data_IF_813671971957
#
_entry.id   IF_813671971957
#
_cell.length_a   1.000
_cell.length_b   1.000
_cell.length_c   1.000
_cell.angle_alpha   90.00
_cell.angle_beta   90.00
_cell.angle_gamma   90.00
#
_symmetry.space_group_name_H-M   'P 1'
#
loop_
_entity.id
_entity.type
_entity.pdbx_description
1 polymer ?
#
# COMPACT_ATOMS: atom_id res chain seq x y z
N UNK A 1 -25.67 9.99 -5.65
CA UNK A 1 -26.69 8.80 -6.07
C UNK A 1 -27.20 8.90 -7.52
N UNK A 2 -27.06 7.96 -8.28
CA UNK A 2 -28.12 8.17 -9.53
C UNK A 2 -29.45 7.85 -9.29
N UNK A 3 -30.03 7.55 -7.88
CA UNK A 3 -31.03 7.47 -7.50
C UNK A 3 -32.03 8.22 -6.58
N UNK A 4 -31.19 9.50 -6.27
CA UNK A 4 -31.56 10.52 -6.04
C UNK A 4 -31.48 11.08 -4.36
N UNK A 5 -30.86 9.58 -3.85
CA UNK A 5 -30.63 9.79 -2.42
C UNK A 5 -29.39 10.61 -1.97
N UNK A 6 -29.76 10.69 -0.62
CA UNK A 6 -28.63 11.38 0.05
C UNK A 6 -27.84 9.58 0.47
N UNK A 7 -26.26 9.53 0.62
CA UNK A 7 -25.57 8.65 0.56
C UNK A 7 -24.07 8.90 1.46
N UNK A 8 -23.87 8.44 2.73
CA UNK A 8 -22.88 8.48 3.55
C UNK A 8 -22.22 7.29 2.92
N UNK A 9 -20.92 7.09 2.74
CA UNK A 9 -19.90 5.94 2.91
C UNK A 9 -19.51 6.31 4.31
N UNK A 10 -18.94 4.82 4.85
CA UNK A 10 -18.62 4.43 6.30
C UNK A 10 -17.44 3.85 5.88
N UNK A 11 -16.71 3.91 6.75
CA UNK A 11 -15.52 2.67 7.21
C UNK A 11 -16.14 1.36 7.80
N UNK A 12 -16.31 0.27 7.50
CA UNK A 12 -17.07 -1.14 8.36
C UNK A 12 -15.63 -0.81 9.53
N UNK A 13 -14.84 -0.51 9.41
CA UNK A 13 -13.74 -0.55 11.33
C UNK A 13 -14.34 0.48 12.14
N UNK A 14 -14.79 1.80 11.70
CA UNK A 14 -15.50 3.03 12.17
C UNK A 14 -16.93 3.02 12.95
N UNK A 15 -17.58 2.38 12.14
CA UNK A 15 -19.02 1.57 12.87
C UNK A 15 -19.40 0.76 13.95
N UNK A 16 -19.79 1.41 14.88
CA UNK A 16 -20.24 1.03 16.36
C UNK A 16 -20.73 -0.72 16.79
N UNK A 17 -19.98 -0.88 17.33
CA UNK A 17 -20.55 -2.98 17.40
C UNK A 17 -20.68 -2.72 18.55
N UNK A 18 -21.74 -3.49 19.26
CA UNK A 18 -21.33 -3.94 20.91
C UNK A 18 -20.69 -5.13 21.61
N UNK A 19 -19.72 -4.89 22.87
CA UNK A 19 -19.16 -6.46 22.94
C UNK A 19 -19.92 -6.97 23.03
N UNK A 20 -19.51 -8.31 23.11
CA UNK A 20 -19.62 -9.95 22.73
C UNK A 20 -20.71 -9.99 21.86
N UNK A 21 -21.11 -9.07 20.63
CA UNK A 21 -21.97 -9.48 19.37
C UNK A 21 -21.31 -10.45 18.29
N UNK A 22 -21.30 -11.55 18.32
CA UNK A 22 -20.62 -12.90 17.84
C UNK A 22 -21.89 -13.20 16.47
N UNK A 23 -23.11 -13.10 16.68
CA UNK A 23 -23.82 -13.31 15.35
C UNK A 23 -23.57 -12.43 14.26
N UNK A 24 -23.39 -12.39 13.02
CA UNK A 24 -23.17 -11.75 11.85
C UNK A 24 -24.24 -12.14 11.12
N UNK A 25 -25.00 -11.16 10.76
CA UNK A 25 -26.35 -11.62 9.89
C UNK A 25 -26.68 -10.23 8.89
N UNK A 26 -26.75 -9.98 7.72
CA UNK A 26 -27.25 -8.71 6.56
C UNK A 26 -28.09 -7.84 7.56
N UNK A 27 -29.50 -8.77 8.22
CA UNK A 27 -30.12 -8.31 8.62
C UNK A 27 -30.15 -7.32 10.05
N UNK A 28 -28.91 -8.04 10.57
CA UNK A 28 -28.96 -7.18 11.72
C UNK A 28 -27.88 -5.99 11.57
N UNK A 29 -26.65 -6.28 10.70
CA UNK A 29 -25.77 -5.56 9.97
C UNK A 29 -26.70 -4.28 9.23
N UNK A 30 -28.03 -4.25 8.90
CA UNK A 30 -28.59 -3.21 8.22
C UNK A 30 -29.58 -2.55 9.66
N UNK A 31 -29.91 -3.39 10.84
CA UNK A 31 -30.76 -2.53 12.06
C UNK A 31 -29.65 -1.73 12.39
N UNK A 32 -28.46 -2.28 12.49
CA UNK A 32 -27.40 -1.43 13.49
C UNK A 32 -26.86 -0.12 12.67
N UNK A 33 -26.40 -0.27 10.86
CA UNK A 33 -26.68 0.83 10.32
C UNK A 33 -27.41 1.73 10.60
N UNK A 34 -28.86 1.26 10.24
CA UNK A 34 -30.19 2.35 10.22
C UNK A 34 -30.27 3.03 11.94
N UNK A 35 -30.03 2.09 12.96
CA UNK A 35 -29.60 3.11 14.55
C UNK A 35 -28.74 3.90 14.31
N UNK A 36 -27.25 3.49 13.89
CA UNK A 36 -26.04 4.25 14.03
C UNK A 36 -26.21 5.59 13.47
N UNK A 37 -26.89 5.59 12.04
CA UNK A 37 -27.43 6.68 11.22
C UNK A 37 -28.07 7.43 11.97
N UNK A 38 -29.14 7.10 12.68
CA UNK A 38 -30.02 7.94 13.15
C UNK A 38 -29.75 8.32 14.67
N UNK A 39 -28.83 8.01 15.57
CA UNK A 39 -28.19 8.33 16.93
C UNK A 39 -26.99 9.20 15.93
N UNK A 40 -26.25 9.70 14.80
CA UNK A 40 -25.60 10.43 14.42
C UNK A 40 -24.10 9.78 14.94
N UNK A 41 -24.08 8.31 14.95
CA UNK A 41 -22.96 7.59 15.46
C UNK A 41 -21.99 7.21 14.54
N UNK A 42 -21.99 7.57 12.96
CA UNK A 42 -21.32 7.38 11.74
C UNK A 42 -20.80 8.35 11.34
N UNK A 43 -19.54 8.10 10.90
CA UNK A 43 -18.74 8.87 10.41
C UNK A 43 -18.50 9.09 9.50
N UNK A 44 -18.57 9.96 8.22
CA UNK A 44 -18.07 9.49 6.93
C UNK A 44 -16.68 10.06 6.12
N UNK A 45 -16.88 8.65 5.41
CA UNK A 45 -15.17 8.57 4.64
C UNK A 45 -15.26 9.49 3.69
N UNK A 46 -13.59 10.19 3.44
CA UNK A 46 -13.71 10.29 2.08
C UNK A 46 -13.90 9.58 0.87
N UNK A 47 -14.36 9.97 -0.49
CA UNK A 47 -14.66 9.14 -1.45
C UNK A 47 -14.26 9.81 -2.27
N UNK A 48 -13.46 8.87 -3.01
CA UNK A 48 -12.78 10.24 -4.37
C UNK A 48 -12.78 10.03 -5.70
N UNK A 49 -12.78 11.16 -6.28
CA UNK A 49 -13.35 10.99 -7.58
C UNK A 49 -12.97 9.79 -8.54
N UNK A 50 -13.86 9.70 -9.78
CA UNK A 50 -13.53 8.26 -10.44
C UNK A 50 -12.28 9.07 -10.79
N UNK A 51 -11.43 9.51 -11.78
CA UNK A 51 -10.48 10.08 -12.07
C UNK A 51 -8.81 9.31 -10.26
N UNK A 52 -9.36 9.75 -9.48
CA UNK A 52 -8.40 9.95 -8.32
C UNK A 52 -8.62 8.09 -8.15
N UNK A 53 -9.62 7.71 -8.52
CA UNK A 53 -9.83 6.42 -7.58
C UNK A 53 -8.82 5.45 -8.86
N UNK A 54 -8.71 5.53 -10.34
CA UNK A 54 -8.25 5.04 -11.14
C UNK A 54 -6.76 5.30 -11.16
N UNK A 55 -6.38 6.78 -10.50
CA UNK A 55 -4.93 6.82 -10.57
C UNK A 55 -4.47 6.09 -9.25
N UNK A 56 -4.95 5.46 -7.70
CA UNK A 56 -4.54 5.27 -7.04
C UNK A 56 -5.18 3.76 -7.27
N UNK A 57 -5.78 2.92 -8.24
CA UNK A 57 -5.47 1.01 -9.05
C UNK A 57 -4.31 1.46 -9.52
N UNK A 58 -3.80 2.28 -10.10
CA UNK A 58 -2.90 1.99 -11.07
C UNK A 58 -1.45 2.20 -9.77
N UNK A 59 -1.53 2.87 -8.87
CA UNK A 59 -0.05 2.76 -8.18
C UNK A 59 -0.23 1.53 -7.20
N UNK A 60 -1.67 1.42 -6.88
CA UNK A 60 -1.33 -0.44 -6.48
C UNK A 60 -1.03 -0.78 -6.78
N UNK A 61 -1.34 -1.34 -8.29
CA UNK A 61 -0.84 -1.98 -8.99
C UNK A 61 0.47 -2.70 -9.41
N UNK A 62 1.00 -1.09 -8.94
CA UNK A 62 2.73 -1.00 -9.49
C UNK A 62 3.26 -1.38 -8.11
N UNK A 63 2.68 -0.83 -6.49
CA UNK A 63 3.11 -1.82 -5.62
C UNK A 63 3.14 -3.23 -5.43
N UNK A 64 1.78 -3.93 -5.86
CA UNK A 64 1.84 -4.82 -5.61
C UNK A 64 2.62 -5.77 -6.77
N UNK A 65 3.20 -5.50 -7.95
CA UNK A 65 4.18 -5.60 -8.77
C UNK A 65 5.20 -5.70 -8.32
N UNK A 66 5.82 -4.64 -8.07
CA UNK A 66 6.86 -4.43 -6.81
C UNK A 66 7.25 -5.61 -5.31
N UNK A 67 6.33 -5.69 -5.02
CA UNK A 67 5.92 -6.67 -3.78
C UNK A 67 6.09 -8.29 -4.28
N UNK A 68 5.67 -8.44 -5.84
CA UNK A 68 5.55 -9.74 -6.43
C UNK A 68 7.74 -9.87 -6.56
N UNK A 69 7.71 -8.86 -7.14
CA UNK A 69 9.43 -8.93 -7.70
C UNK A 69 10.18 -8.91 -6.56
N UNK A 70 9.69 -8.24 -5.34
CA UNK A 70 10.52 -8.64 -3.68
C UNK A 70 10.58 -10.01 -3.27
N UNK A 71 9.50 -10.45 -3.70
CA UNK A 71 9.25 -12.09 -3.29
C UNK A 71 10.10 -12.98 -4.05
N UNK A 72 9.92 -12.67 -5.19
CA UNK A 72 10.63 -13.87 -6.48
C UNK A 72 11.82 -13.93 -6.26
N UNK A 73 12.69 -12.39 -5.90
CA UNK A 73 14.23 -12.39 -5.44
C UNK A 73 14.14 -12.98 -4.45
N UNK A 74 13.26 -13.37 -3.39
CA UNK A 74 13.83 -13.80 -1.92
C UNK A 74 13.28 -15.17 -2.20
N UNK A 75 12.48 -15.66 -2.97
CA UNK A 75 12.59 -17.06 -3.59
C UNK A 75 13.88 -17.67 -4.14
N UNK A 76 14.25 -16.70 -4.77
CA UNK A 76 15.78 -17.11 -6.02
C UNK A 76 16.67 -17.56 -4.50
N UNK A 77 16.98 -16.37 -3.66
CA UNK A 77 17.81 -16.42 -2.97
C UNK A 77 17.73 -17.84 -1.67
N UNK A 78 16.77 -17.89 -0.99
CA UNK A 78 16.42 -19.14 -0.50
C UNK A 78 16.79 -20.16 -1.23
N UNK A 79 16.19 -20.33 -2.39
CA UNK A 79 16.61 -21.41 -3.57
C UNK A 79 18.51 -21.63 -3.43
N UNK A 80 19.10 -20.62 -3.46
CA UNK A 80 20.60 -20.91 -4.02
C UNK A 80 20.93 -21.22 -2.29
N UNK A 81 20.37 -20.72 -1.00
CA UNK A 81 20.84 -21.15 -0.03
C UNK A 81 20.92 -22.73 0.68
N UNK A 82 19.57 -23.24 0.08
CA UNK A 82 19.64 -24.48 0.27
C UNK A 82 20.45 -25.09 -0.30
N UNK A 83 20.65 -24.88 -1.53
CA UNK A 83 21.73 -25.65 -2.22
C UNK A 83 23.42 -24.88 -1.73
N UNK A 84 23.58 -24.22 -0.95
CA UNK A 84 25.03 -23.87 -0.11
C UNK A 84 25.79 -22.88 -1.09
N UNK A 85 24.70 -21.85 -2.34
CA UNK A 85 25.18 -21.46 -3.27
C UNK A 85 25.11 -19.77 -2.14
N UNK A 86 26.09 -19.04 -2.77
CA UNK A 86 26.58 -18.16 -1.60
C UNK A 86 27.20 -16.38 -2.71
N UNK A 87 26.15 -15.33 -2.92
CA UNK A 87 27.16 -14.46 -3.63
C UNK A 87 27.97 -13.88 -2.59
N UNK A 88 29.18 -13.51 -2.69
CA UNK A 88 30.11 -12.68 -1.33
C UNK A 88 30.03 -11.08 -2.13
N UNK A 89 29.56 -11.09 -2.76
CA UNK A 89 29.65 -9.60 -2.99
C UNK A 89 28.71 -8.58 -2.29
N UNK A 90 29.29 -6.73 -2.64
CA UNK A 90 28.64 -6.08 -2.12
C UNK A 90 27.16 -5.62 -1.70
N UNK A 91 26.61 -6.09 -2.58
CA UNK A 91 25.10 -5.67 -2.82
C UNK A 91 24.36 -6.80 -3.74
N UNK A 92 23.35 -7.56 -3.66
CA UNK A 92 22.25 -7.71 -4.09
C UNK A 92 21.77 -7.31 -5.36
N UNK A 93 21.38 -7.57 -6.11
CA UNK A 93 20.59 -7.25 -7.63
C UNK A 93 21.31 -6.43 -7.95
N UNK A 94 22.37 -5.75 -8.04
CA UNK A 94 23.10 -4.63 -8.89
C UNK A 94 23.81 -5.34 -10.06
N UNK A 95 24.34 -4.84 -10.95
CA UNK A 95 25.00 -5.42 -12.58
C UNK A 95 25.70 -6.42 -11.98
N UNK A 96 26.85 -6.21 -10.39
CA UNK A 96 27.85 -7.42 -10.49
C UNK A 96 27.27 -8.96 -9.98
N UNK A 97 26.13 -8.72 -9.14
CA UNK A 97 25.22 -10.08 -8.89
C UNK A 97 24.50 -10.42 -10.04
N UNK A 98 23.63 -9.86 -10.95
CA UNK A 98 23.26 -10.46 -12.16
C UNK A 98 24.02 -11.45 -12.66
N UNK A 99 25.19 -10.39 -12.92
CA UNK A 99 26.36 -11.05 -13.71
C UNK A 99 26.77 -12.36 -13.46
N UNK A 100 26.98 -12.13 -12.20
CA UNK A 100 27.47 -13.90 -11.25
C UNK A 100 25.87 -14.84 -11.66
N UNK A 101 25.09 -14.16 -11.84
CA UNK A 101 23.68 -15.17 -11.46
C UNK A 101 23.79 -15.84 -12.94
N UNK A 102 23.59 -15.01 -14.08
CA UNK A 102 23.99 -15.33 -15.39
C UNK A 102 24.95 -16.35 -15.57
N UNK A 103 26.11 -16.17 -14.84
CA UNK A 103 27.13 -17.14 -15.70
C UNK A 103 27.05 -18.41 -14.43
N UNK A 104 26.27 -18.96 -13.20
CA UNK A 104 25.89 -19.60 -12.49
C UNK A 104 25.25 -20.77 -12.92
N UNK A 105 25.63 -22.01 -13.01
CA UNK A 105 25.05 -23.14 -13.56
C UNK A 105 25.57 -24.66 -12.64
N UNK A 106 23.94 -25.27 -12.60
CA UNK A 106 23.73 -26.40 -11.45
C UNK A 106 24.42 -27.70 -12.42
N UNK A 107 24.97 -28.82 -11.41
CA UNK A 107 25.05 -30.02 -12.36
C UNK A 107 24.09 -30.79 -13.25
N UNK A 108 23.05 -30.65 -11.95
CA UNK A 108 21.90 -31.49 -12.14
C UNK A 108 21.33 -30.72 -13.08
N UNK A 109 20.36 -31.17 -14.58
CA UNK A 109 19.76 -30.60 -15.48
C UNK A 109 18.32 -29.78 -14.79
N UNK A 110 18.06 -30.71 -13.61
CA UNK A 110 16.42 -30.35 -13.13
C UNK A 110 16.38 -29.38 -12.23
N UNK A 111 17.82 -29.15 -11.49
CA UNK A 111 18.00 -28.16 -10.40
C UNK A 111 18.48 -26.75 -11.54
N UNK A 112 18.73 -26.97 -12.57
CA UNK A 112 19.36 -25.97 -13.41
C UNK A 112 18.13 -25.42 -13.88
N UNK A 113 17.16 -26.14 -14.07
CA UNK A 113 15.43 -26.07 -15.11
C UNK A 113 15.18 -25.07 -13.85
N UNK A 114 14.76 -25.56 -12.59
CA UNK A 114 14.51 -24.55 -11.59
C UNK A 114 15.00 -22.93 -11.27
N UNK A 115 15.77 -23.33 -11.07
CA UNK A 115 16.73 -21.96 -11.33
C UNK A 115 16.38 -21.07 -12.39
N UNK A 116 16.59 -21.64 -13.71
CA UNK A 116 16.32 -20.74 -14.81
C UNK A 116 14.71 -20.32 -14.69
N UNK A 117 13.91 -20.89 -13.84
CA UNK A 117 12.81 -20.71 -14.25
C UNK A 117 12.18 -19.06 -12.48
N UNK A 118 13.18 -19.77 -11.72
CA UNK A 118 13.17 -18.31 -10.42
C UNK A 118 13.72 -16.61 -11.33
N UNK A 119 14.90 -17.63 -12.10
CA UNK A 119 15.69 -15.98 -12.92
C UNK A 119 14.52 -15.71 -14.20
N UNK A 120 14.08 -16.31 -14.46
CA UNK A 120 12.71 -15.90 -15.76
C UNK A 120 11.67 -15.42 -15.29
N UNK A 121 11.08 -15.61 -13.69
CA UNK A 121 10.37 -15.08 -12.49
C UNK A 121 10.59 -13.70 -12.46
N UNK A 122 11.82 -13.68 -12.03
CA UNK A 122 12.06 -12.08 -11.89
C UNK A 122 12.30 -10.66 -12.63
N UNK A 123 12.88 -11.50 -14.01
CA UNK A 123 12.60 -10.61 -15.25
C UNK A 123 11.23 -10.34 -15.68
N UNK A 124 10.29 -11.22 -15.49
CA UNK A 124 9.23 -10.62 -15.83
C UNK A 124 8.47 -9.91 -15.21
N UNK A 125 8.74 -9.80 -13.68
CA UNK A 125 8.11 -9.43 -12.59
C UNK A 125 8.75 -8.03 -12.91
N UNK A 126 10.29 -7.83 -13.47
CA UNK A 126 11.32 -6.53 -13.29
C UNK A 126 10.37 -5.61 -14.61
N UNK A 127 10.11 -6.31 -15.45
CA UNK A 127 9.77 -5.70 -17.00
C UNK A 127 8.02 -5.07 -16.63
N UNK A 128 7.36 -6.15 -15.65
CA UNK A 128 6.10 -5.20 -15.14
C UNK A 128 5.86 -4.07 -14.48
N UNK A 129 6.83 -3.83 -13.82
CA UNK A 129 7.15 -2.51 -12.43
C UNK A 129 7.42 -1.69 -13.61
N UNK A 130 8.60 -1.86 -14.66
CA UNK A 130 8.69 -0.80 -15.58
C UNK A 130 7.47 -0.22 -16.59
N UNK A 131 6.58 -1.57 -17.05
CA UNK A 131 5.66 -0.73 -17.97
C UNK A 131 4.75 -0.14 -16.75
N UNK A 132 4.63 -0.58 -15.55
CA UNK A 132 3.28 0.31 -14.58
C UNK A 132 4.17 1.86 -14.26
N UNK A 133 5.59 1.20 -13.93
CA UNK A 133 6.00 3.30 -13.66
C UNK A 133 6.00 4.01 -15.32
N UNK A 134 6.21 3.23 -16.00
CA UNK A 134 6.07 4.31 -17.47
C UNK A 134 4.52 4.85 -17.68
N UNK A 135 3.62 3.86 -17.32
CA UNK A 135 2.30 3.95 -17.63
C UNK A 135 1.64 5.46 -16.71
N UNK A 136 2.56 5.04 -15.25
CA UNK A 136 2.18 6.09 -14.30
C UNK A 136 3.00 7.53 -14.52
N UNK A 137 3.80 7.39 -14.85
CA UNK A 137 4.63 8.69 -15.40
C UNK A 137 4.00 9.31 -16.56
N UNK A 138 3.47 9.08 -17.77
CA UNK A 138 2.74 8.98 -18.57
C UNK A 138 1.30 9.80 -18.44
N UNK A 139 0.68 8.93 -17.48
CA UNK A 139 -0.84 9.20 -17.17
C UNK A 139 -0.61 10.32 -16.16
N UNK A 140 0.22 10.53 -15.32
CA UNK A 140 0.01 11.32 -14.15
C UNK A 140 0.10 12.77 -14.69
N UNK A 141 0.39 13.00 -15.58
CA UNK A 141 0.96 14.37 -15.72
C UNK A 141 -0.41 15.17 -16.24
N UNK A 142 -1.47 14.64 -16.62
CA UNK A 142 -2.50 15.21 -16.92
C UNK A 142 -3.86 14.88 -15.74
N UNK A 143 -3.20 14.80 -14.92
CA UNK A 143 -3.62 14.68 -13.37
C UNK A 143 -3.97 15.69 -12.88
N UNK A 144 -4.87 16.03 -11.88
CA UNK A 144 -5.44 16.97 -11.43
C UNK A 144 -4.78 17.55 -10.33
N UNK A 145 -4.20 16.60 -9.38
CA UNK A 145 -3.35 16.48 -8.58
C UNK A 145 -1.66 16.52 -8.80
N UNK A 146 -1.10 16.53 -10.22
CA UNK A 146 -0.10 16.51 -10.72
C UNK A 146 1.00 17.91 -9.81
N UNK A 147 0.22 18.69 -9.57
CA UNK A 147 1.04 20.00 -9.23
C UNK A 147 1.20 19.44 -7.86
N UNK A 148 0.78 18.74 -6.92
CA UNK A 148 1.00 18.72 -5.56
C UNK A 148 2.44 17.39 -5.71
N UNK A 149 1.93 16.28 -6.96
CA UNK A 149 3.12 14.89 -6.87
C UNK A 149 4.41 15.83 -7.18
N UNK A 150 4.50 16.96 -7.90
CA UNK A 150 5.74 17.98 -7.93
C UNK A 150 6.33 18.66 -6.92
N UNK A 151 5.50 19.15 -6.05
CA UNK A 151 5.67 19.94 -4.70
C UNK A 151 6.16 19.13 -3.89
N UNK A 152 5.59 17.31 -3.93
CA UNK A 152 6.31 16.51 -3.40
C UNK A 152 8.21 16.24 -3.14
N UNK A 153 7.87 16.01 -4.37
CA UNK A 153 9.17 15.42 -5.05
C UNK A 153 10.52 16.82 -5.08
N UNK A 154 10.20 17.86 -4.11
CA UNK A 154 10.95 19.04 -3.81
C UNK A 154 11.25 18.63 -2.17
N UNK A 155 11.10 17.72 -1.49
CA UNK A 155 10.90 17.34 -0.37
C UNK A 155 12.34 15.88 -0.27
N UNK A 156 13.51 16.32 0.45
CA UNK A 156 14.44 15.16 0.39
C UNK A 156 13.66 13.75 0.63
N UNK A 157 14.24 12.83 -0.50
CA UNK A 157 13.39 11.19 -0.36
C UNK A 157 12.34 10.98 -0.88
N UNK A 158 11.78 11.88 -1.03
CA UNK A 158 10.32 11.75 -1.90
C UNK A 158 10.93 11.61 -3.36
N UNK A 159 10.83 10.54 -3.65
CA UNK A 159 10.69 10.59 -5.07
C UNK A 159 9.45 10.74 -6.14
N UNK A 160 9.56 10.36 -7.52
CA UNK A 160 8.02 10.10 -8.14
C UNK A 160 7.41 9.31 -7.45
N UNK A 161 7.55 7.93 -7.85
CA UNK A 161 6.63 7.10 -7.39
C UNK A 161 5.78 6.68 -5.83
N UNK A 162 6.88 7.94 -4.98
CA UNK A 162 6.40 7.52 -3.93
C UNK A 162 5.65 8.91 -3.58
N UNK A 163 6.01 10.33 -4.50
CA UNK A 163 4.81 11.24 -4.73
C UNK A 163 3.48 10.69 -4.83
N UNK A 164 3.45 10.09 -6.15
CA UNK A 164 2.42 9.52 -6.65
C UNK A 164 1.21 8.65 -6.10
N UNK A 165 2.29 7.37 -5.58
CA UNK A 165 1.24 6.69 -4.32
C UNK A 165 0.95 7.13 -3.12
N UNK A 166 1.77 8.58 -2.77
CA UNK A 166 0.80 9.07 -1.51
C UNK A 166 -0.18 10.01 -1.76
N UNK A 167 -0.24 10.71 -2.87
CA UNK A 167 -1.00 11.73 -3.64
C UNK A 167 -2.01 10.47 -3.90
N UNK A 168 -2.21 9.60 -4.44
CA UNK A 168 -3.42 8.79 -4.67
C UNK A 168 -4.33 8.13 -3.95
N UNK A 169 -3.12 7.73 -2.43
CA UNK A 169 -4.00 7.47 -1.33
C UNK A 169 -4.65 8.61 -0.71
N UNK A 170 -4.07 9.95 -0.22
CA UNK A 170 -4.29 10.75 0.24
C UNK A 170 -5.84 11.75 -0.66
N UNK A 171 -5.35 11.90 -1.92
CA UNK A 171 -6.37 12.58 -2.34
C UNK A 171 -6.17 14.13 -2.03
N UNK A 172 -7.36 14.55 -2.56
CA UNK A 172 -7.58 16.04 -1.97
C UNK A 172 -7.31 16.67 -0.49
N UNK A 173 -5.40 17.29 -0.06
CA UNK A 173 -4.97 17.79 1.24
C UNK A 173 -5.78 18.42 1.92
N UNK A 174 -6.68 19.40 1.03
CA UNK A 174 -7.26 20.53 1.40
C UNK A 174 -8.38 20.04 2.52
N UNK A 175 -9.06 18.68 2.44
CA UNK A 175 -9.84 18.33 3.38
C UNK A 175 -8.92 18.34 5.23
N UNK A 176 -7.96 18.14 4.92
CA UNK A 176 -7.41 18.11 6.50
C UNK A 176 -7.16 19.77 7.04
N UNK A 177 -7.64 20.05 7.60
CA UNK A 177 -7.75 21.75 8.67
C UNK A 177 -6.08 21.59 9.38
N UNK A 178 -5.84 20.81 9.68
CA UNK A 178 -5.06 20.90 10.73
C UNK A 178 -3.98 19.37 10.85
N UNK A 179 -2.37 19.19 10.76
CA UNK A 179 -1.86 18.52 10.53
C UNK A 179 -1.89 17.16 11.26
N UNK A 180 -1.94 17.43 12.53
CA UNK A 180 -2.40 16.21 13.44
C UNK A 180 -3.80 15.42 12.82
N UNK A 181 -4.49 16.04 12.04
CA UNK A 181 -6.02 15.09 11.58
C UNK A 181 -4.72 14.00 10.17
N UNK A 182 -3.84 14.46 9.64
CA UNK A 182 -3.02 13.70 8.68
C UNK A 182 -2.72 12.95 9.00
N UNK A 183 -1.40 13.04 10.51
CA UNK A 183 -1.25 12.13 11.37
C UNK A 183 -2.12 11.02 11.90
N UNK A 184 -3.54 11.39 11.91
CA UNK A 184 -3.84 10.64 12.31
C UNK A 184 -4.48 9.42 10.98
N UNK A 185 -5.02 9.99 10.39
CA UNK A 185 -5.25 9.15 8.86
C UNK A 185 -4.11 8.30 8.65
N UNK A 186 -2.72 8.59 8.52
CA UNK A 186 -1.98 7.81 8.55
C UNK A 186 -1.73 6.43 9.38
N UNK A 187 -2.34 6.50 10.79
CA UNK A 187 -2.11 5.99 11.75
C UNK A 187 -0.96 6.03 12.49
N UNK A 188 0.08 7.13 12.22
CA UNK A 188 1.33 7.68 13.09
C UNK A 188 1.31 8.08 14.53
N UNK A 189 -0.35 8.65 14.42
CA UNK A 189 0.04 9.08 15.87
C UNK A 189 -0.04 8.09 17.26
N UNK A 190 0.40 8.17 18.12
CA UNK A 190 0.68 7.12 19.38
C UNK A 190 -0.54 6.74 19.76
N UNK A 191 -0.51 5.63 20.18
CA UNK A 191 -1.64 5.03 21.27
C UNK A 191 -1.46 5.78 22.82
N UNK A 192 -2.49 5.79 23.08
CA UNK A 192 -2.72 6.39 24.49
C UNK A 192 -3.80 5.44 25.50
N UNK A 193 -3.40 5.21 27.11
CA UNK A 193 -4.14 4.55 27.87
C UNK A 193 -4.01 5.02 28.88
N UNK A 194 -4.33 6.59 28.91
CA UNK A 194 -4.37 7.73 30.39
C UNK A 194 -5.21 6.98 31.01
N UNK A 195 -5.14 7.28 32.63
CA UNK A 195 -6.34 7.65 33.18
C UNK A 195 -5.83 7.97 34.86
N UNK A 196 -6.45 9.10 34.99
CA UNK A 196 -6.22 9.96 35.89
C UNK A 196 -4.97 10.81 36.10
N UNK A 197 -3.96 10.86 37.27
CA UNK A 197 -3.00 11.42 36.72
C UNK A 197 -1.65 10.86 35.98
N UNK A 198 -1.99 9.53 35.26
CA UNK A 198 -1.03 9.13 34.62
C UNK A 198 -1.13 8.56 33.12
N UNK A 199 0.05 8.48 32.98
CA UNK A 199 0.47 8.78 31.01
C UNK A 199 0.30 7.56 30.37
N UNK A 200 0.24 6.75 29.61
CA UNK A 200 0.71 5.52 29.52
C UNK A 200 0.58 5.44 27.48
N UNK A 201 1.14 6.54 27.10
CA UNK A 201 1.83 6.09 25.76
C UNK A 201 2.21 4.87 25.11
N UNK A 202 1.89 4.68 24.13
CA UNK A 202 2.41 3.36 23.37
C UNK A 202 2.75 3.56 22.41
N UNK A 203 3.12 2.29 20.91
CA UNK A 203 3.52 2.73 19.82
C UNK A 203 2.49 3.24 19.21
N UNK A 204 2.87 3.63 17.64
CA UNK A 204 1.75 4.18 16.66
C UNK A 204 0.76 3.28 16.63
N UNK A 205 -0.58 3.58 16.28
CA UNK A 205 -1.84 3.28 16.42
C UNK A 205 -1.98 2.14 15.10
N UNK A 206 -1.19 2.55 14.05
CA UNK A 206 -1.19 1.70 12.79
C UNK A 206 -3.22 1.48 12.31
N UNK A 207 -3.68 2.61 13.09
CA UNK A 207 -5.40 2.50 12.28
C UNK A 207 -5.43 3.19 11.03
N UNK A 208 -4.34 3.44 10.39
CA UNK A 208 -4.29 4.40 9.08
C UNK A 208 -4.72 3.85 7.93
N UNK A 209 -4.01 4.45 6.80
CA UNK A 209 -3.65 3.66 5.40
C UNK A 209 -2.21 2.87 5.15
N UNK A 210 -2.39 1.51 5.13
CA UNK A 210 -1.04 0.68 5.20
C UNK A 210 -0.23 0.97 3.95
N UNK A 211 -0.69 1.60 2.82
CA UNK A 211 -0.25 1.94 1.65
C UNK A 211 0.43 3.05 1.56
N UNK A 212 0.07 4.04 2.17
CA UNK A 212 0.42 5.30 2.67
C UNK A 212 1.81 5.82 4.10
N UNK A 213 1.33 4.89 4.84
CA UNK A 213 2.62 4.90 5.96
C UNK A 213 3.72 4.47 5.53
#
# INVERSE_FOLDING_TARGET
VKSGFDCMVCAPSLIPKKPGERVKTDRRDAIRLVRSLRAGDLSAVYVPGIEDEAFRDLARAWASARDDLRHARQRLKSFLLVHGVHYVGRADWGPAHRRWLSKYSFESPWRQLAFDEHRRTIEDRQAQCERLESALKEAVTEWRLYPVVEALQAMRGIQFITAVGLISELGDLTRFEHPRQLMSWFGITPSEYSSGGSRHQGSITKAGNSYAR
#
